data_IF_745658720633
#
_entry.id   IF_745658720633
#
_cell.length_a   1.000
_cell.length_b   1.000
_cell.length_c   1.000
_cell.angle_alpha   90.00
_cell.angle_beta   90.00
_cell.angle_gamma   90.00
#
_symmetry.space_group_name_H-M   'P 1'
#
loop_
_entity.id
_entity.type
_entity.pdbx_description
1 polymer ?
#
# COMPACT_ATOMS: atom_id res chain seq x y z
N UNK A 1 5.33 6.91 31.10
CA UNK A 1 5.06 7.87 29.93
C UNK A 1 3.88 7.77 29.32
N UNK A 2 3.11 8.83 29.02
CA UNK A 2 2.18 8.57 28.69
C UNK A 2 1.43 8.70 26.98
N UNK A 3 0.93 7.51 26.51
CA UNK A 3 1.43 6.93 25.51
C UNK A 3 0.09 7.81 24.46
N UNK A 4 -0.94 8.81 24.95
CA UNK A 4 -1.66 9.83 24.11
C UNK A 4 -0.93 10.74 23.14
N UNK A 5 0.13 10.55 22.39
CA UNK A 5 0.82 11.32 21.91
C UNK A 5 -0.53 11.61 20.70
N UNK A 6 -1.29 12.04 20.55
CA UNK A 6 -1.86 12.73 19.17
C UNK A 6 -2.08 11.67 18.04
N UNK A 7 -2.65 10.54 18.25
CA UNK A 7 -3.26 10.26 16.60
C UNK A 7 -4.30 10.30 16.54
N UNK A 8 -3.88 11.41 15.27
CA UNK A 8 -4.96 12.26 14.54
C UNK A 8 -5.95 10.93 13.96
N UNK A 9 -6.89 10.48 14.64
CA UNK A 9 -7.92 10.02 14.30
C UNK A 9 -8.91 11.11 13.90
N UNK A 10 -8.96 11.59 12.57
CA UNK A 10 -10.31 12.12 12.19
C UNK A 10 -10.95 11.29 11.14
N UNK A 11 -11.54 10.27 11.08
CA UNK A 11 -12.82 9.70 10.38
C UNK A 11 -13.77 11.23 9.86
N UNK A 12 -13.21 11.18 8.88
CA UNK A 12 -14.19 12.63 7.74
C UNK A 12 -15.09 11.92 6.73
N UNK A 13 -16.00 12.20 7.04
CA UNK A 13 -17.24 11.71 6.37
C UNK A 13 -17.77 12.97 5.41
N UNK A 14 -17.31 12.96 4.20
CA UNK A 14 -18.06 13.64 2.98
C UNK A 14 -19.04 13.15 2.30
N UNK A 15 -19.89 13.38 2.83
CA UNK A 15 -21.35 13.02 1.79
C UNK A 15 -21.50 13.58 0.37
N UNK A 16 -20.00 13.84 -0.36
CA UNK A 16 -20.39 13.84 -1.43
C UNK A 16 -19.87 12.34 -2.64
N UNK A 17 -21.18 11.78 -2.69
CA UNK A 17 -20.80 10.86 -3.56
C UNK A 17 -20.70 9.10 -2.86
N UNK A 18 -20.80 9.30 -1.65
CA UNK A 18 -20.88 7.99 -0.82
C UNK A 18 -19.49 7.39 -0.86
N UNK A 19 -18.58 8.19 -0.57
CA UNK A 19 -16.80 7.62 -0.35
C UNK A 19 -16.48 7.71 0.94
N UNK A 20 -16.64 6.43 1.45
CA UNK A 20 -15.69 6.39 3.00
C UNK A 20 -14.19 6.74 3.30
N UNK A 21 -13.85 7.61 4.13
CA UNK A 21 -12.44 7.83 3.85
C UNK A 21 -12.08 7.74 5.00
N UNK A 22 -11.36 6.97 5.84
CA UNK A 22 -10.31 6.65 6.50
C UNK A 22 -8.57 7.05 6.54
N UNK A 23 -8.10 8.03 7.44
CA UNK A 23 -6.82 8.12 7.60
C UNK A 23 -5.87 8.10 8.94
N UNK A 24 -5.07 7.87 9.13
CA UNK A 24 -4.35 7.73 10.47
C UNK A 24 -3.27 8.13 10.14
N UNK A 25 -2.56 8.50 10.97
CA UNK A 25 -1.31 9.14 11.23
C UNK A 25 -0.72 9.00 12.50
N UNK A 26 0.65 8.49 12.99
CA UNK A 26 1.00 8.17 14.01
C UNK A 26 2.50 8.29 13.99
N UNK A 27 3.01 8.95 15.19
CA UNK A 27 4.50 8.65 15.41
C UNK A 27 4.88 7.10 15.81
N UNK A 28 5.94 6.55 14.68
CA UNK A 28 6.93 5.16 14.63
C UNK A 28 7.24 4.71 15.87
N UNK A 29 6.93 5.56 17.12
CA UNK A 29 7.73 5.35 18.29
C UNK A 29 7.75 4.15 19.34
N UNK A 30 6.64 3.49 18.91
CA UNK A 30 6.19 2.18 19.58
C UNK A 30 6.37 1.25 18.44
N UNK A 31 6.87 1.09 17.35
CA UNK A 31 7.21 0.00 15.99
C UNK A 31 8.68 0.53 15.51
N UNK A 32 8.83 -0.71 15.03
CA UNK A 32 10.37 -0.45 14.34
C UNK A 32 9.43 -0.59 12.96
N UNK A 33 10.38 0.06 11.79
CA UNK A 33 10.15 0.48 10.54
C UNK A 33 10.34 -1.07 9.98
N UNK A 34 11.24 -1.86 10.38
CA UNK A 34 11.46 -3.56 10.26
C UNK A 34 9.89 -4.45 10.04
N UNK A 35 9.53 -3.86 11.61
CA UNK A 35 8.41 -4.95 12.11
C UNK A 35 7.34 -4.55 11.07
N UNK A 36 6.94 -2.90 10.50
CA UNK A 36 6.59 -2.96 9.43
C UNK A 36 6.10 -3.23 8.32
N UNK A 37 7.56 -3.54 7.81
CA UNK A 37 7.86 -4.02 6.56
C UNK A 37 7.91 -5.11 6.47
N UNK A 38 8.27 -5.91 7.35
CA UNK A 38 7.74 -7.63 7.60
C UNK A 38 6.56 -8.17 7.37
N UNK A 39 5.72 -7.64 8.08
CA UNK A 39 4.22 -7.85 8.49
C UNK A 39 3.69 -7.54 6.94
N UNK A 40 3.80 -5.80 6.52
CA UNK A 40 3.54 -5.50 5.73
C UNK A 40 3.67 -6.50 4.31
N UNK A 41 4.68 -6.55 4.30
CA UNK A 41 5.25 -7.63 3.08
C UNK A 41 4.93 -8.89 2.72
N UNK A 42 4.91 -9.79 3.76
CA UNK A 42 4.25 -11.29 4.12
C UNK A 42 3.30 -11.21 3.00
N UNK A 43 2.29 -10.82 2.95
CA UNK A 43 0.65 -10.81 2.44
C UNK A 43 1.33 -11.35 1.04
N UNK A 44 2.12 -10.25 0.43
CA UNK A 44 2.51 -9.79 -1.09
C UNK A 44 3.36 -11.03 -1.74
N UNK A 45 2.98 -11.92 -1.35
CA UNK A 45 2.88 -13.40 -2.78
C UNK A 45 2.06 -13.23 -3.69
N UNK A 46 0.98 -12.40 -3.68
CA UNK A 46 0.79 -11.91 -5.41
C UNK A 46 1.62 -10.92 -6.09
N UNK A 47 2.84 -10.84 -5.65
CA UNK A 47 3.65 -9.90 -6.64
C UNK A 47 4.54 -10.57 -7.44
N UNK A 48 4.27 -12.34 -7.34
CA UNK A 48 4.90 -13.22 -7.86
C UNK A 48 4.40 -13.67 -9.38
N UNK A 49 3.38 -13.25 -9.23
CA UNK A 49 2.15 -12.91 -10.96
C UNK A 49 3.47 -11.67 -12.14
N UNK A 50 3.10 -12.02 -13.39
CA UNK A 50 3.98 -11.20 -14.13
C UNK A 50 3.09 -10.07 -14.27
N UNK A 51 1.92 -10.49 -13.90
CA UNK A 51 0.75 -8.96 -14.19
C UNK A 51 -0.10 -9.37 -13.45
N UNK A 52 -1.10 -8.16 -13.00
CA UNK A 52 -1.71 -8.10 -11.97
C UNK A 52 -3.88 -7.27 -12.43
N UNK A 53 -4.46 -8.21 -12.54
CA UNK A 53 -5.71 -7.68 -13.13
C UNK A 53 -6.75 -6.72 -12.16
N UNK A 54 -6.89 -5.42 -12.55
CA UNK A 54 -8.11 -4.80 -12.09
C UNK A 54 -7.46 -3.97 -10.72
N UNK A 55 -6.08 -4.27 -10.59
CA UNK A 55 -5.13 -4.06 -9.52
C UNK A 55 -4.28 -2.69 -9.79
N UNK A 56 -3.69 -1.82 -9.69
CA UNK A 56 -2.79 -0.87 -9.82
C UNK A 56 -2.35 -0.42 -8.53
N UNK A 57 -1.11 -0.08 -8.81
CA UNK A 57 0.08 0.64 -7.92
C UNK A 57 -1.21 2.53 -7.51
N UNK A 58 -0.48 2.72 -6.48
CA UNK A 58 -0.21 4.46 -6.35
C UNK A 58 0.03 5.35 -7.59
N UNK A 59 -0.62 6.21 -7.96
CA UNK A 59 -0.54 7.50 -8.74
C UNK A 59 0.42 8.62 -8.02
N UNK A 60 1.38 9.18 -8.74
CA UNK A 60 2.48 10.31 -8.16
C UNK A 60 1.41 11.73 -7.11
N UNK A 61 0.23 11.56 -7.31
CA UNK A 61 -0.10 12.60 -6.47
C UNK A 61 -0.76 12.42 -5.46
N UNK A 62 -0.89 10.52 -5.05
CA UNK A 62 -1.27 10.25 -3.89
C UNK A 62 -0.36 9.82 -2.46
N UNK A 63 0.91 10.57 -2.50
CA UNK A 63 1.77 10.41 -1.29
C UNK A 63 1.03 10.84 -0.28
N UNK A 64 1.20 10.52 1.08
CA UNK A 64 1.08 10.73 2.55
C UNK A 64 2.36 11.28 3.07
N UNK A 65 3.44 10.84 2.85
CA UNK A 65 4.71 11.57 3.49
C UNK A 65 5.35 12.04 2.06
N UNK A 66 6.45 12.82 2.48
CA UNK A 66 7.26 13.34 1.65
C UNK A 66 8.40 12.32 1.30
N UNK A 67 8.37 12.66 0.34
CA UNK A 67 9.47 10.83 -0.42
C UNK A 67 9.48 11.42 -1.96
N UNK A 68 10.27 10.99 -2.82
CA UNK A 68 11.06 10.85 -3.98
C UNK A 68 9.46 10.79 -4.84
N UNK A 69 9.43 11.53 -5.58
CA UNK A 69 7.87 11.70 -6.59
C UNK A 69 7.98 10.14 -7.60
N UNK A 70 6.76 9.64 -7.88
CA UNK A 70 7.04 8.67 -9.11
C UNK A 70 6.42 9.09 -10.32
N UNK A 71 6.96 8.64 -11.29
CA UNK A 71 6.59 9.26 -13.01
C UNK A 71 4.98 8.91 -13.18
N UNK A 72 4.55 10.63 -13.43
CA UNK A 72 3.49 10.22 -14.03
C UNK A 72 2.68 9.37 -14.43
N UNK A 73 3.23 8.37 -15.35
CA UNK A 73 2.71 7.12 -15.91
C UNK A 73 2.56 6.28 -15.34
N UNK A 74 3.32 6.25 -14.33
CA UNK A 74 3.94 4.99 -13.50
C UNK A 74 3.09 4.42 -11.98
N UNK A 75 2.63 3.48 -11.70
CA UNK A 75 1.86 3.46 -10.86
C UNK A 75 2.71 2.77 -9.72
N UNK A 76 2.91 3.14 -8.57
CA UNK A 76 3.86 2.42 -7.24
C UNK A 76 3.32 1.65 -6.66
N UNK A 77 3.23 0.38 -6.44
CA UNK A 77 2.35 -0.67 -5.74
C UNK A 77 3.28 -0.59 -4.54
N UNK A 78 5.03 -0.58 -4.44
CA UNK A 78 5.87 -1.12 -3.06
C UNK A 78 6.86 -0.11 -3.75
N UNK A 79 7.62 0.19 -2.21
CA UNK A 79 8.87 1.17 -2.24
C UNK A 79 9.15 0.86 -1.12
N UNK A 80 10.43 0.74 -0.71
CA UNK A 80 11.78 0.13 0.32
C UNK A 80 12.40 0.52 -0.04
N UNK A 81 13.19 1.89 0.82
CA UNK A 81 14.31 2.52 0.67
C UNK A 81 14.89 2.20 2.50
N UNK A 82 16.29 1.87 1.86
CA UNK A 82 16.85 2.10 3.45
C UNK A 82 18.64 1.82 3.00
N UNK A 83 19.59 1.28 3.58
CA UNK A 83 20.80 0.58 3.75
C UNK A 83 21.19 -0.20 4.02
N UNK A 84 22.44 -1.05 4.03
CA UNK A 84 23.17 -2.09 4.49
C UNK A 84 24.03 -1.29 5.38
N UNK A 85 24.01 -2.63 6.54
CA UNK A 85 25.52 -1.96 7.07
C UNK A 85 26.98 -2.70 6.20
N UNK A 86 27.24 -1.39 6.33
CA UNK A 86 28.74 -1.62 6.04
C UNK A 86 29.64 -1.88 7.12
N UNK A 87 30.02 -3.49 6.40
CA UNK A 87 30.79 -5.01 7.41
C UNK A 87 31.97 -4.73 7.89
N UNK A 88 32.55 -3.10 7.58
CA UNK A 88 33.61 -2.53 7.99
C UNK A 88 32.99 -1.13 8.48
N UNK A 89 34.14 -0.52 9.53
CA UNK A 89 33.87 0.75 10.16
C UNK A 89 34.63 1.77 9.46
N UNK A 90 35.17 1.56 8.34
CA UNK A 90 35.39 2.35 7.16
C UNK A 90 34.43 2.81 5.88
N UNK A 91 33.82 1.64 6.06
CA UNK A 91 33.17 1.68 4.75
C UNK A 91 31.37 2.70 4.82
N UNK A 92 31.44 3.51 3.41
CA UNK A 92 30.48 4.11 3.37
C UNK A 92 28.77 2.82 3.08
N UNK A 93 27.81 3.34 4.46
CA UNK A 93 27.14 2.72 4.19
C UNK A 93 26.20 2.86 2.36
N UNK A 94 26.06 1.78 2.06
CA UNK A 94 25.22 1.49 0.83
C UNK A 94 23.41 1.80 0.68
N UNK A 95 22.92 3.24 -0.17
CA UNK A 95 21.74 3.01 -0.23
C UNK A 95 21.33 2.16 -1.01
N UNK A 96 20.30 1.59 -0.46
CA UNK A 96 19.17 0.84 -1.06
C UNK A 96 17.80 1.32 -1.52
N UNK A 97 17.34 1.10 -2.86
CA UNK A 97 15.87 1.28 -2.95
C UNK A 97 14.89 0.22 -3.73
N UNK A 98 14.54 -0.50 -3.47
CA UNK A 98 13.35 -1.07 -4.42
C UNK A 98 12.08 -0.82 -4.68
N UNK A 99 11.53 -0.95 -5.84
CA UNK A 99 10.61 -0.38 -5.91
C UNK A 99 9.66 -1.18 -7.19
N UNK A 100 8.38 -1.48 -6.87
CA UNK A 100 7.80 -2.61 -7.40
C UNK A 100 6.53 -1.24 -8.49
N UNK A 101 6.14 -1.60 -9.95
CA UNK A 101 5.44 -0.55 -10.47
C UNK A 101 4.72 -1.24 -11.58
N UNK A 102 3.29 -0.87 -11.72
CA UNK A 102 2.16 -1.56 -12.40
C UNK A 102 1.67 -0.55 -13.05
N UNK A 103 2.59 -0.44 -14.49
CA UNK A 103 2.20 -0.02 -15.69
C UNK A 103 1.42 -0.51 -16.63
N UNK A 104 0.09 0.29 -16.74
CA UNK A 104 -0.92 -0.08 -18.03
C UNK A 104 -0.21 -1.36 -19.01
N UNK A 105 -1.09 -1.87 -19.33
CA UNK A 105 -0.68 -2.85 -20.19
C UNK A 105 -1.93 -3.37 -21.28
N UNK A 106 -3.41 -3.40 -20.84
CA UNK A 106 -4.20 -3.47 -21.81
C UNK A 106 -5.59 -3.86 -21.34
N UNK A 107 -6.62 -3.66 -21.57
CA UNK A 107 -8.26 -4.19 -21.36
C UNK A 107 -8.44 -5.37 -21.47
N UNK A 108 -8.45 -6.53 -20.74
CA UNK A 108 -9.01 -7.96 -20.55
C UNK A 108 -10.14 -8.00 -20.80
N UNK A 109 -11.24 -8.86 -21.73
CA UNK A 109 -12.39 -8.51 -21.93
C UNK A 109 -13.24 -7.45 -22.20
N UNK A 110 -12.67 -6.08 -22.52
CA UNK A 110 -13.72 -5.11 -22.26
C UNK A 110 -14.01 -4.16 -20.92
N UNK A 111 -14.13 -5.19 -19.98
CA UNK A 111 -14.11 -5.08 -18.57
C UNK A 111 -13.03 -4.72 -17.28
N UNK A 112 -11.82 -5.20 -17.90
CA UNK A 112 -11.22 -5.65 -16.78
C UNK A 112 -9.59 -4.70 -17.36
N UNK A 113 -8.99 -4.25 -16.30
CA UNK A 113 -7.67 -3.41 -17.04
C UNK A 113 -6.48 -4.52 -16.35
N UNK A 114 -5.68 -4.21 -16.93
CA UNK A 114 -4.22 -5.47 -16.71
C UNK A 114 -3.11 -4.64 -16.58
N UNK A 115 -2.44 -4.52 -15.74
CA UNK A 115 -1.22 -4.16 -15.39
C UNK A 115 0.04 -5.26 -15.63
N UNK A 116 0.77 -4.73 -15.82
CA UNK A 116 2.09 -5.88 -15.68
C UNK A 116 3.07 -5.35 -14.71
N UNK A 117 3.97 -6.27 -13.93
CA UNK A 117 4.83 -5.80 -12.79
C UNK A 117 6.40 -5.87 -13.10
N UNK A 118 6.75 -4.37 -12.88
CA UNK A 118 8.15 -4.39 -12.77
C UNK A 118 8.38 -4.08 -11.73
N UNK A 119 10.06 -4.84 -11.77
CA UNK A 119 10.54 -4.10 -10.50
C UNK A 119 11.97 -3.31 -11.01
N UNK A 120 12.12 -2.36 -10.18
CA UNK A 120 13.22 -1.12 -10.31
C UNK A 120 14.19 -1.55 -8.56
N UNK A 121 15.39 -1.47 -9.21
CA UNK A 121 16.45 -1.55 -7.63
C UNK A 121 17.44 -0.96 -8.15
N UNK A 122 18.30 -0.35 -6.99
CA UNK A 122 19.24 -0.12 -6.95
C UNK A 122 20.97 -0.90 -7.34
N UNK A 123 20.60 -2.38 -6.46
CA UNK A 123 21.37 -3.14 -6.51
C UNK A 123 21.10 -4.39 -7.29
N UNK A 124 22.12 -5.07 -8.08
CA UNK A 124 22.24 -6.49 -8.46
C UNK A 124 22.37 -7.30 -7.80
N UNK A 125 22.81 -7.32 -6.87
CA UNK A 125 22.59 -8.89 -6.26
C UNK A 125 20.93 -8.91 -5.39
N UNK A 126 20.39 -8.17 -5.46
CA UNK A 126 18.76 -8.33 -5.32
C UNK A 126 18.36 -9.05 -6.53
N UNK A 127 18.72 -9.11 -7.30
CA UNK A 127 17.92 -9.48 -8.78
C UNK A 127 18.04 -10.97 -8.60
N UNK A 128 16.99 -11.23 -8.57
CA UNK A 128 15.94 -12.73 -8.25
C UNK A 128 15.49 -13.07 -7.14
N UNK A 129 15.53 -11.97 -6.10
CA UNK A 129 14.89 -12.25 -4.51
C UNK A 129 13.78 -12.13 -4.84
N UNK A 130 12.65 -13.27 -4.26
CA UNK A 130 11.61 -12.37 -4.40
C UNK A 130 10.65 -11.25 -3.13
N UNK A 131 9.83 -10.64 -3.82
CA UNK A 131 9.44 -9.31 -2.98
C UNK A 131 9.09 -9.88 -1.42
N UNK A 132 8.33 -10.55 -1.31
CA UNK A 132 8.32 -11.42 0.25
C UNK A 132 9.42 -11.51 1.28
N UNK A 133 10.76 -11.83 0.28
CA UNK A 133 11.73 -12.03 0.90
C UNK A 133 12.63 -10.73 1.39
N UNK A 134 12.00 -9.34 0.46
CA UNK A 134 12.53 -8.24 0.60
C UNK A 134 12.56 -7.75 2.35
N UNK A 135 11.81 -8.17 3.18
CA UNK A 135 11.67 -7.87 4.72
C UNK A 135 12.29 -8.63 5.27
N UNK A 136 13.09 -9.46 5.01
CA UNK A 136 13.82 -10.83 5.87
C UNK A 136 15.19 -10.70 5.19
N UNK A 137 15.75 -10.46 4.06
CA UNK A 137 16.69 -10.04 4.13
C UNK A 137 17.51 -8.78 3.96
N UNK A 138 16.59 -7.92 3.78
CA UNK A 138 17.33 -6.44 3.71
C UNK A 138 16.09 -5.30 3.37
N UNK A 139 16.44 -3.78 3.83
CA UNK A 139 17.65 -3.38 4.18
C UNK A 139 17.55 -4.23 6.03
N UNK A 140 19.01 -3.79 6.28
CA UNK A 140 19.54 -3.98 7.64
C UNK A 140 18.73 -2.52 8.42
N UNK A 141 18.78 -1.69 7.65
CA UNK A 141 18.54 -0.26 8.30
C UNK A 141 17.15 0.26 7.02
N UNK A 142 15.94 -0.13 7.56
CA UNK A 142 14.52 0.41 6.61
C UNK A 142 15.03 2.02 7.04
N UNK A 143 14.99 2.76 5.66
CA UNK A 143 14.24 4.43 6.23
C UNK A 143 13.12 4.52 6.07
N UNK A 144 12.80 4.01 4.35
CA UNK A 144 11.43 4.50 4.24
C UNK A 144 10.68 2.93 3.40
N UNK A 145 9.36 2.95 3.75
CA UNK A 145 8.74 2.27 3.44
C UNK A 145 7.27 2.24 2.86
N UNK A 146 6.74 2.05 1.73
CA UNK A 146 5.48 2.50 1.09
C UNK A 146 5.07 1.44 0.50
N UNK A 147 3.00 1.40 0.36
CA UNK A 147 2.59 0.44 -0.35
C UNK A 147 1.56 1.17 -0.44
N UNK A 148 0.82 0.95 -1.80
CA UNK A 148 -0.18 1.53 -2.60
C UNK A 148 -0.83 1.20 -3.63
N UNK A 149 -2.02 0.27 -2.93
CA UNK A 149 -2.83 0.15 -4.00
C UNK A 149 -4.08 0.63 -4.48
N UNK A 150 -4.53 0.53 -5.83
CA UNK A 150 -6.28 0.96 -5.96
C UNK A 150 -6.75 -0.23 -7.20
N UNK A 151 -7.84 -0.58 -6.33
CA UNK A 151 -8.81 -1.81 -6.98
C UNK A 151 -9.83 -0.98 -8.00
N UNK A 152 -10.04 -1.69 -9.49
CA UNK A 152 -11.05 -1.82 -9.90
C UNK A 152 -11.74 -2.30 -9.87
N UNK A 153 -13.47 -1.65 -9.95
CA UNK A 153 -14.68 -2.77 -10.08
C UNK A 153 -15.36 -2.65 -11.56
N UNK A 154 -16.26 -3.03 -11.78
CA UNK A 154 -17.17 -2.66 -13.00
C UNK A 154 -18.18 -1.68 -12.56
N UNK A 155 -18.33 -0.63 -12.85
CA UNK A 155 -19.21 0.15 -12.74
C UNK A 155 -20.25 0.71 -13.68
N UNK A 156 -21.14 0.70 -13.59
CA UNK A 156 -22.27 0.99 -14.75
C UNK A 156 -22.27 2.39 -15.24
N UNK A 157 -21.79 2.29 -16.58
CA UNK A 157 -21.39 4.14 -16.91
C UNK A 157 -23.08 4.35 -17.84
N UNK A 158 -23.97 4.28 -17.41
CA UNK A 158 -25.00 4.83 -17.97
C UNK A 158 -25.29 4.36 -19.02
N UNK A 159 -26.15 4.65 -19.76
CA UNK A 159 -26.43 4.10 -21.62
C UNK A 159 -25.45 3.03 -22.18
N UNK A 160 -24.24 3.26 -21.79
CA UNK A 160 -23.15 3.07 -22.80
C UNK A 160 -22.02 1.83 -22.35
N UNK A 161 -22.80 0.98 -21.33
CA UNK A 161 -21.91 -0.31 -20.79
C UNK A 161 -21.30 -0.42 -19.85
N UNK A 162 -20.39 -0.99 -18.75
CA UNK A 162 -19.34 -1.07 -17.82
C UNK A 162 -18.14 -0.48 -18.59
N UNK A 163 -17.65 0.24 -17.20
CA UNK A 163 -16.55 0.87 -17.43
C UNK A 163 -15.62 0.38 -16.02
N UNK A 164 -14.47 0.08 -15.92
CA UNK A 164 -13.57 -0.14 -14.79
C UNK A 164 -13.52 1.26 -14.09
N UNK A 165 -13.76 1.32 -12.81
CA UNK A 165 -13.58 2.55 -11.53
C UNK A 165 -13.31 1.90 -10.55
N UNK A 166 -12.58 2.66 -10.44
CA UNK A 166 -11.29 2.68 -8.67
C UNK A 166 -12.34 2.66 -7.57
N UNK A 167 -12.90 1.72 -6.64
CA UNK A 167 -13.73 1.50 -5.69
C UNK A 167 -13.39 1.74 -4.36
N UNK A 168 -11.99 1.05 -4.70
CA UNK A 168 -11.20 0.68 -2.93
C UNK A 168 -9.74 1.63 -3.21
N UNK A 169 -9.06 2.06 -2.02
CA UNK A 169 -7.86 2.72 -2.56
C UNK A 169 -6.91 2.59 -0.74
N UNK A 170 -5.87 1.65 -0.78
CA UNK A 170 -4.88 1.50 0.41
C UNK A 170 -3.49 2.14 0.24
N UNK A 171 -3.44 3.41 1.46
CA UNK A 171 -2.50 3.78 1.22
C UNK A 171 -1.28 3.78 2.27
N UNK A 172 -0.19 3.29 2.37
CA UNK A 172 0.42 3.14 3.46
C UNK A 172 2.16 3.92 3.38
N UNK A 173 2.46 5.18 4.09
CA UNK A 173 3.75 5.47 4.09
C UNK A 173 4.39 5.57 5.54
N UNK A 174 5.76 4.81 5.64
CA UNK A 174 5.91 4.95 6.78
C UNK A 174 7.66 5.13 6.70
N UNK A 175 8.05 6.21 7.25
CA UNK A 175 9.45 6.40 7.82
C UNK A 175 9.90 6.08 8.70
N UNK A 176 11.68 6.33 9.50
CA UNK A 176 11.83 6.23 10.76
C UNK A 176 10.88 6.57 12.11
N UNK A 177 10.10 7.60 11.93
CA UNK A 177 10.00 8.34 12.76
C UNK A 177 8.32 8.38 12.60
N UNK A 178 7.66 8.07 11.71
CA UNK A 178 6.24 8.42 10.94
C UNK A 178 5.98 7.16 10.34
N UNK A 179 4.47 7.24 10.65
CA UNK A 179 3.53 5.87 10.17
C UNK A 179 2.54 6.65 9.86
N UNK A 180 1.98 7.05 8.05
CA UNK A 180 0.75 7.19 7.72
C UNK A 180 0.07 6.07 7.36
N UNK A 181 -1.52 6.21 7.36
CA UNK A 181 -2.14 5.44 6.54
C UNK A 181 -3.77 5.88 5.87
N UNK A 182 -4.27 5.76 4.82
CA UNK A 182 -5.19 6.23 4.44
C UNK A 182 -5.97 5.11 3.74
N UNK A 183 -6.99 5.15 3.74
CA UNK A 183 -7.82 3.79 3.06
C UNK A 183 -9.43 5.03 2.61
N UNK A 184 -9.81 4.61 1.30
CA UNK A 184 -10.72 5.29 0.76
C UNK A 184 -11.58 3.81 0.16
N UNK A 185 -12.71 4.00 0.29
CA UNK A 185 -13.99 2.93 -0.06
C UNK A 185 -14.77 3.50 -0.75
N UNK A 186 -15.47 3.51 -2.13
CA UNK A 186 -16.41 3.99 -2.18
C UNK A 186 -17.85 3.32 -1.88
N UNK A 187 -18.74 3.42 -1.26
CA UNK A 187 -19.93 2.33 -0.80
C UNK A 187 -20.58 2.37 -1.81
N UNK A 188 -20.29 0.58 -2.11
CA UNK A 188 -21.12 -0.27 -2.85
C UNK A 188 -21.98 -0.32 -2.46
N UNK A 189 -23.09 0.26 -2.75
CA UNK A 189 -24.53 0.46 -3.29
C UNK A 189 -25.19 -1.13 -2.83
N UNK A 190 -24.66 -2.15 -3.13
CA UNK A 190 -24.92 -3.57 -2.94
C UNK A 190 -24.45 -4.17 -1.98
N UNK A 191 -25.46 -4.72 -1.10
CA UNK A 191 -25.00 -5.35 0.18
C UNK A 191 -23.89 -7.24 -0.20
N UNK A 192 -23.60 -7.31 -0.98
CA UNK A 192 -23.05 -8.75 -1.54
C UNK A 192 -22.17 -8.96 -2.12
N UNK A 193 -21.44 -7.82 -2.83
CA UNK A 193 -20.35 -8.72 -3.61
C UNK A 193 -19.02 -7.85 -2.72
N UNK A 194 -18.48 -9.44 -2.26
CA UNK A 194 -17.34 -9.10 -1.98
C UNK A 194 -16.21 -9.05 -3.00
N UNK A 195 -15.44 -7.62 -2.62
CA UNK A 195 -13.93 -8.41 -3.76
C UNK A 195 -13.04 -8.95 -3.29
N UNK A 196 -12.54 -9.99 -4.37
CA UNK A 196 -11.32 -11.18 -4.72
C UNK A 196 -10.10 -10.87 -3.31
N UNK A 197 -10.50 -9.82 -3.37
CA UNK A 197 -9.05 -9.04 -2.96
C UNK A 197 -9.22 -8.01 -1.12
N UNK A 198 -10.54 -8.54 -0.44
CA UNK A 198 -10.62 -8.26 0.35
C UNK A 198 -10.46 -8.79 1.77
N UNK A 199 -10.19 -10.27 1.19
CA UNK A 199 -9.14 -11.00 2.36
C UNK A 199 -7.62 -10.38 2.60
N UNK A 200 -7.18 -9.84 1.44
CA UNK A 200 -5.85 -8.51 1.53
C UNK A 200 -6.12 -7.58 2.56
N UNK A 201 -7.29 -7.29 2.02
CA UNK A 201 -7.67 -5.71 2.63
C UNK A 201 -7.67 -5.89 4.17
N UNK A 202 -8.70 -6.88 4.64
CA UNK A 202 -8.71 -6.89 6.10
C UNK A 202 -7.73 -7.95 6.77
N UNK A 203 -7.12 -8.30 6.20
CA UNK A 203 -5.25 -8.84 6.68
C UNK A 203 -4.25 -7.92 7.01
N UNK A 204 -4.43 -6.80 5.70
CA UNK A 204 -3.48 -5.55 6.39
C UNK A 204 -4.61 -4.58 7.51
N UNK A 205 -5.84 -4.92 7.06
CA UNK A 205 -6.22 -4.23 8.53
C UNK A 205 -5.97 -4.65 9.99
N UNK A 206 -6.20 -6.12 9.92
CA UNK A 206 -5.82 -7.15 11.21
C UNK A 206 -4.33 -6.52 11.82
N UNK A 207 -3.44 -7.15 10.98
CA UNK A 207 -1.77 -6.98 10.86
C UNK A 207 -1.53 -5.17 11.25
N UNK A 208 -2.36 -4.26 10.64
CA UNK A 208 -2.22 -3.19 11.28
C UNK A 208 -2.94 -2.80 12.92
N UNK A 209 -3.89 -3.65 13.25
CA UNK A 209 -4.40 -3.38 13.97
C UNK A 209 -3.34 -3.81 15.13
N UNK A 210 -2.70 -5.25 15.22
CA UNK A 210 -1.93 -6.24 15.64
C UNK A 210 -1.04 -4.55 16.00
N UNK A 211 -0.30 -4.26 14.84
CA UNK A 211 1.34 -3.52 15.22
C UNK A 211 0.72 -2.23 16.26
N UNK A 212 -0.17 -1.04 15.86
CA UNK A 212 -0.79 -0.20 16.68
C UNK A 212 -1.61 -0.31 17.60
N UNK A 213 -1.85 -1.76 18.07
CA UNK A 213 -2.73 -2.00 19.10
C UNK A 213 -4.18 -1.48 19.06
N UNK A 214 -4.57 -0.77 18.05
CA UNK A 214 -5.93 -0.60 17.37
C UNK A 214 -6.52 -1.15 16.97
N UNK A 215 -7.76 -1.73 16.99
CA UNK A 215 -8.64 -2.05 16.53
C UNK A 215 -9.66 -1.35 15.86
N UNK A 216 -9.11 -1.06 14.15
CA UNK A 216 -9.69 -0.41 13.41
C UNK A 216 -11.15 -0.95 12.90
N UNK A 217 -11.90 -2.00 14.28
CA UNK A 217 -13.04 -2.79 14.23
C UNK A 217 -14.09 -2.07 14.27
N UNK A 218 -14.45 -0.68 14.66
CA UNK A 218 -15.13 -0.21 15.45
C UNK A 218 -16.26 0.27 14.74
N UNK A 219 -15.67 1.17 13.61
CA UNK A 219 -16.79 1.92 12.78
C UNK A 219 -16.57 1.55 11.27
N UNK A 220 -16.34 0.48 11.56
CA UNK A 220 -17.25 -0.25 9.79
C UNK A 220 -17.84 -0.89 9.83
N UNK A 221 -17.89 -2.13 10.86
CA UNK A 221 -19.57 -2.83 11.18
C UNK A 221 -20.65 -1.88 11.88
N UNK A 222 -20.57 -0.61 11.93
CA UNK A 222 -21.71 0.18 11.95
C UNK A 222 -22.76 0.43 10.73
N UNK A 223 -22.02 -0.08 10.09
CA UNK A 223 -22.86 0.52 8.37
C UNK A 223 -23.38 -0.82 7.51
N UNK A 224 -23.66 -1.82 8.15
CA UNK A 224 -24.37 -2.95 8.05
C UNK A 224 -25.70 -2.65 8.30
#
# INVERSE_FOLDING_TARGET
MDLTQQVDWTPRWFASGGTLHYRLQAPLRALSLTQVVHTLLFPLHLLEQSELQDLRGRGSQQQLLQGPGIAANSFELMRLDGSFLALAEDEASEALSVRIMTPFQCFASGNHIVHSLQREQSHVELQGLPAQCLGFVMPVRPEFFRLGFAMYMPARAGLFGVSPEVQEELYIDCSATEFSLELKSRALSKKNEMPSLQGLFEWLRLGLAGLFGVELQDQLSSLQ
#
